data_IF_868536541385
#
_entry.id   IF_868536541385
#
_cell.length_a   1.000
_cell.length_b   1.000
_cell.length_c   1.000
_cell.angle_alpha   90.00
_cell.angle_beta   90.00
_cell.angle_gamma   90.00
#
_symmetry.space_group_name_H-M   'P 1'
#
loop_
_entity.id
_entity.type
_entity.pdbx_description
1 polymer ?
#
# COMPACT_ATOMS: atom_id res chain seq x y z
N UNK A 1 -14.65 1.52 1.92
CA UNK A 1 -15.98 2.09 2.16
C UNK A 1 -16.95 0.75 1.72
N UNK A 2 -17.48 0.14 2.50
CA UNK A 2 -18.39 -1.13 1.51
C UNK A 2 -19.92 -0.48 1.37
N UNK A 3 -19.75 -0.81 0.20
CA UNK A 3 -21.55 -0.79 -0.48
C UNK A 3 -21.52 -2.43 -0.84
N UNK A 4 -23.04 -2.27 -0.66
CA UNK A 4 -23.60 -3.77 -0.87
C UNK A 4 -24.66 -4.01 -1.92
N UNK A 5 -24.25 -3.18 -2.89
CA UNK A 5 -25.62 -3.43 -3.45
C UNK A 5 -25.54 -3.99 -4.89
N UNK A 6 -24.62 -4.35 -5.79
CA UNK A 6 -24.02 -5.19 -6.82
C UNK A 6 -23.28 -6.30 -6.41
N UNK A 7 -24.36 -7.63 -6.43
CA UNK A 7 -24.11 -8.96 -6.44
C UNK A 7 -23.87 -9.21 -8.07
N UNK A 8 -22.91 -9.83 -8.47
CA UNK A 8 -22.36 -10.15 -9.73
C UNK A 8 -23.17 -11.31 -11.05
N UNK A 9 -23.95 -11.11 -11.28
CA UNK A 9 -24.84 -11.80 -11.59
C UNK A 9 -24.76 -12.68 -12.60
N UNK A 10 -23.30 -13.36 -12.68
CA UNK A 10 -22.65 -14.27 -13.92
C UNK A 10 -22.39 -15.82 -13.16
N UNK A 11 -22.79 -16.04 -12.30
CA UNK A 11 -22.27 -18.08 -12.15
C UNK A 11 -24.08 -17.95 -10.87
N UNK A 12 -24.69 -19.03 -11.89
CA UNK A 12 -25.63 -19.79 -10.39
C UNK A 12 -25.67 -20.59 -9.73
N UNK A 13 -25.38 -20.37 -8.49
CA UNK A 13 -24.80 -20.85 -7.68
C UNK A 13 -25.80 -22.01 -7.28
N UNK A 14 -25.71 -23.03 -6.85
CA UNK A 14 -26.86 -24.23 -7.10
C UNK A 14 -26.63 -25.27 -5.31
N UNK A 15 -27.40 -25.28 -4.63
CA UNK A 15 -27.20 -25.66 -3.40
C UNK A 15 -27.13 -27.08 -3.30
N UNK A 16 -26.03 -27.95 -3.73
CA UNK A 16 -25.85 -29.24 -3.59
C UNK A 16 -27.03 -30.43 -2.38
N UNK A 17 -27.36 -29.48 -1.54
CA UNK A 17 -28.66 -30.87 -1.16
C UNK A 17 -29.93 -31.06 -0.87
N UNK A 18 -30.29 -29.38 -2.13
CA UNK A 18 -31.61 -29.18 -2.29
C UNK A 18 -31.57 -29.01 -4.13
N UNK A 19 -30.98 -29.21 -4.83
CA UNK A 19 -30.43 -28.79 -6.09
C UNK A 19 -31.25 -27.49 -6.65
N UNK A 20 -31.19 -26.60 -5.62
CA UNK A 20 -32.13 -25.29 -6.42
C UNK A 20 -31.16 -24.03 -6.58
N UNK A 21 -31.11 -23.41 -7.24
CA UNK A 21 -30.53 -21.97 -7.09
C UNK A 21 -30.78 -21.29 -6.59
N UNK A 22 -29.55 -20.51 -6.02
CA UNK A 22 -29.61 -19.34 -5.55
C UNK A 22 -28.67 -17.90 -5.57
N UNK A 23 -28.97 -17.14 -5.40
CA UNK A 23 -28.37 -15.71 -5.77
C UNK A 23 -27.41 -15.79 -4.81
N UNK A 24 -25.76 -16.26 -4.83
CA UNK A 24 -24.98 -15.84 -4.19
C UNK A 24 -24.30 -14.25 -4.46
N UNK A 25 -24.36 -13.37 -2.87
CA UNK A 25 -23.77 -12.35 -2.86
C UNK A 25 -22.18 -12.81 -1.96
N UNK A 26 -21.34 -12.11 -2.68
CA UNK A 26 -19.77 -12.54 -2.31
C UNK A 26 -19.26 -11.02 -2.02
N UNK A 27 -18.91 -10.66 -0.85
CA UNK A 27 -18.04 -9.21 -0.56
C UNK A 27 -16.88 -9.57 -0.18
N UNK A 28 -15.87 -9.05 -0.79
CA UNK A 28 -13.88 -8.65 -0.46
C UNK A 28 -14.31 -7.93 0.91
N UNK A 29 -14.06 -8.67 2.26
CA UNK A 29 -13.42 -7.98 2.78
C UNK A 29 -12.07 -7.79 3.17
N UNK A 30 -10.89 -8.35 3.27
CA UNK A 30 -9.67 -8.30 3.53
C UNK A 30 -8.64 -8.96 2.52
N UNK A 31 -7.17 -8.94 2.03
CA UNK A 31 -7.05 -10.03 1.32
C UNK A 31 -5.12 -9.66 2.51
N UNK A 32 -5.15 -10.89 2.44
CA UNK A 32 -3.88 -11.35 3.17
C UNK A 32 -2.71 -11.35 2.28
N UNK A 33 -1.67 -10.76 1.49
CA UNK A 33 -0.14 -10.54 0.90
C UNK A 33 0.71 -10.18 1.41
N UNK A 34 1.72 -11.05 1.15
CA UNK A 34 3.09 -10.78 0.92
C UNK A 34 3.52 -9.24 0.48
N UNK A 35 4.95 -8.49 0.46
CA UNK A 35 4.83 -7.44 -0.05
C UNK A 35 4.88 -7.30 -1.28
N UNK A 36 5.54 -8.57 -2.22
CA UNK A 36 5.29 -8.71 -3.78
C UNK A 36 3.71 -8.34 -4.03
N UNK A 37 2.79 -9.66 -3.63
CA UNK A 37 1.80 -9.53 -3.87
C UNK A 37 0.79 -8.01 -3.61
N UNK A 38 0.96 -7.36 -2.60
CA UNK A 38 0.62 -6.12 -2.18
C UNK A 38 1.00 -5.53 -3.21
N UNK A 39 2.34 -5.24 -3.61
CA UNK A 39 2.45 -4.34 -4.98
C UNK A 39 1.70 -4.23 -6.31
N UNK A 40 1.73 -5.68 -6.79
CA UNK A 40 1.12 -5.92 -7.53
C UNK A 40 -0.56 -5.79 -7.53
N UNK A 41 -1.25 -5.79 -6.45
CA UNK A 41 -2.56 -5.72 -6.10
C UNK A 41 -2.82 -4.50 -6.23
N UNK A 42 -2.13 -3.70 -5.16
CA UNK A 42 -2.39 -1.96 -4.91
C UNK A 42 -2.39 -0.82 -6.07
N UNK A 43 -0.92 -1.62 -7.01
CA UNK A 43 -0.22 -0.64 -7.80
C UNK A 43 0.71 0.46 -7.56
N UNK A 44 0.80 -0.31 -5.91
CA UNK A 44 2.23 0.43 -5.66
C UNK A 44 3.21 -0.35 -5.78
N UNK A 45 4.44 0.75 -6.40
CA UNK A 45 5.65 0.13 -6.60
C UNK A 45 6.73 -0.38 -5.44
N UNK A 46 6.39 -1.67 -5.51
CA UNK A 46 7.85 -1.50 -3.77
C UNK A 46 9.31 -1.68 -4.25
N UNK A 47 9.39 -0.83 -5.26
CA UNK A 47 11.60 -1.30 -5.62
C UNK A 47 11.66 0.49 -5.05
N UNK A 48 12.67 0.09 -4.32
CA UNK A 48 13.33 1.63 -4.34
C UNK A 48 13.63 1.86 -2.77
N UNK A 49 13.59 3.43 -2.48
CA UNK A 49 13.60 3.92 -1.07
C UNK A 49 11.86 3.67 -0.88
N UNK A 50 11.42 4.01 -1.84
CA UNK A 50 9.47 4.63 -1.29
C UNK A 50 8.62 3.45 -1.67
N UNK A 51 9.67 2.19 -1.29
CA UNK A 51 8.65 0.82 -1.41
C UNK A 51 8.08 0.29 0.15
N UNK A 52 7.86 1.11 0.85
CA UNK A 52 7.23 0.49 2.16
C UNK A 52 5.58 1.18 1.96
N UNK A 53 5.11 0.84 1.50
CA UNK A 53 3.48 1.48 1.42
C UNK A 53 2.95 1.91 2.65
N UNK A 54 3.32 1.74 3.83
CA UNK A 54 3.01 2.23 5.11
C UNK A 54 3.79 3.82 4.99
N UNK A 55 4.67 3.67 4.81
CA UNK A 55 5.57 4.97 5.02
C UNK A 55 5.65 6.00 3.31
N UNK A 56 5.63 5.20 2.57
CA UNK A 56 5.27 6.15 1.21
C UNK A 56 6.16 7.07 0.81
N UNK A 57 5.55 7.94 0.83
CA UNK A 57 7.20 9.54 1.17
C UNK A 57 8.02 9.61 1.94
N UNK A 58 7.22 9.68 3.20
CA UNK A 58 7.80 9.78 4.44
C UNK A 58 8.18 8.95 4.91
N UNK A 59 9.19 7.79 3.56
CA UNK A 59 10.29 6.75 4.19
C UNK A 59 11.68 7.40 5.05
N UNK A 60 11.93 6.65 5.72
CA UNK A 60 13.63 6.67 6.40
C UNK A 60 14.36 5.79 5.57
N UNK A 61 13.95 5.00 4.62
CA UNK A 61 15.00 4.75 3.66
C UNK A 61 15.69 5.08 3.34
N UNK A 62 17.42 4.68 3.33
CA UNK A 62 18.38 5.31 2.80
C UNK A 62 19.33 4.41 1.84
N UNK A 63 19.87 4.76 0.87
CA UNK A 63 20.83 3.77 0.28
C UNK A 63 22.20 3.63 0.95
N UNK A 64 22.26 2.87 0.64
CA UNK A 64 23.70 2.69 1.14
C UNK A 64 24.84 2.90 0.14
N UNK A 65 26.25 3.67 0.66
CA UNK A 65 26.98 4.93 -0.10
C UNK A 65 27.61 3.98 -0.99
N UNK A 66 28.10 3.04 -1.23
CA UNK A 66 28.77 2.34 -1.84
C UNK A 66 28.37 0.89 -2.58
N UNK A 67 27.33 0.36 -2.07
CA UNK A 67 25.88 -0.25 -1.91
C UNK A 67 25.06 0.07 -3.44
N UNK A 68 25.05 1.23 -3.25
CA UNK A 68 23.63 2.25 -3.68
C UNK A 68 22.18 1.88 -3.59
N UNK A 69 22.07 0.22 -2.92
CA UNK A 69 20.63 -0.61 -2.89
C UNK A 69 19.75 0.17 -1.48
N UNK A 70 18.83 0.16 -2.00
CA UNK A 70 17.76 0.97 -0.43
C UNK A 70 17.79 -0.11 0.23
N UNK A 71 18.05 0.52 1.70
CA UNK A 71 17.85 -0.17 2.75
C UNK A 71 16.90 0.71 4.03
N UNK A 72 16.28 -0.07 4.49
CA UNK A 72 15.22 0.07 5.63
C UNK A 72 15.63 -0.43 6.80
N UNK A 73 16.61 -0.52 6.99
CA UNK A 73 17.32 -0.71 8.37
C UNK A 73 16.89 0.14 9.56
N UNK A 74 16.03 0.00 10.43
CA UNK A 74 16.04 0.96 11.69
C UNK A 74 15.00 1.80 11.13
N UNK A 75 14.40 1.88 9.78
CA UNK A 75 13.11 2.91 9.30
C UNK A 75 12.29 2.34 10.34
N UNK A 76 11.57 1.19 11.27
CA UNK A 76 10.70 0.82 11.41
C UNK A 76 10.18 1.23 12.89
N UNK A 77 11.53 2.30 13.36
CA UNK A 77 11.52 2.45 15.21
C UNK A 77 10.01 4.26 14.60
N UNK A 78 10.44 4.95 13.71
CA UNK A 78 9.32 5.90 13.66
C UNK A 78 7.67 5.24 14.93
N UNK A 79 7.20 3.82 14.41
CA UNK A 79 6.32 3.44 14.83
C UNK A 79 6.08 2.96 16.16
N UNK A 80 7.15 3.37 16.97
CA UNK A 80 7.34 3.38 18.45
C UNK A 80 6.26 4.34 18.82
N UNK A 81 6.10 4.25 20.30
CA UNK A 81 4.91 5.07 21.27
C UNK A 81 6.21 6.62 20.99
N UNK A 82 5.75 8.15 21.24
CA UNK A 82 6.93 8.63 21.67
C UNK A 82 7.37 8.61 22.76
N UNK A 83 8.64 9.02 22.95
CA UNK A 83 9.62 8.98 23.56
C UNK A 83 9.85 7.69 24.14
N UNK A 84 9.55 6.48 23.29
CA UNK A 84 10.54 5.03 23.80
C UNK A 84 12.12 5.50 23.44
N UNK A 85 12.59 4.90 24.62
CA UNK A 85 14.10 4.98 24.53
C UNK A 85 15.03 4.35 23.05
N UNK A 86 14.21 3.86 22.36
CA UNK A 86 15.04 3.43 21.20
C UNK A 86 14.78 4.17 20.30
N UNK A 87 13.71 5.28 19.79
CA UNK A 87 14.06 6.58 19.45
C UNK A 87 14.95 7.39 19.98
N UNK A 88 15.92 7.50 21.13
CA UNK A 88 16.74 8.61 20.94
C UNK A 88 18.09 7.54 21.39
N UNK A 89 18.15 6.53 21.28
CA UNK A 89 19.48 5.24 21.23
C UNK A 89 20.55 6.40 20.11
N UNK A 90 20.88 6.62 19.99
CA UNK A 90 22.03 6.84 19.15
C UNK A 90 23.14 6.32 18.73
N UNK A 91 23.27 5.28 20.42
CA UNK A 91 24.56 4.40 20.19
C UNK A 91 24.52 2.92 19.86
N UNK A 92 23.09 2.66 19.65
CA UNK A 92 23.28 1.03 19.23
C UNK A 92 22.76 0.78 17.46
N UNK A 93 22.48 1.54 16.59
CA UNK A 93 21.97 1.20 15.38
C UNK A 93 21.87 2.32 14.26
N UNK A 94 22.41 3.47 14.64
CA UNK A 94 22.61 4.22 13.69
C UNK A 94 23.47 5.13 13.48
N UNK A 95 23.94 5.83 12.45
CA UNK A 95 25.13 6.48 12.07
C UNK A 95 24.97 7.91 12.77
N UNK A 96 24.54 7.94 14.37
CA UNK A 96 24.59 8.86 15.30
C UNK A 96 23.31 10.07 14.99
N UNK A 97 22.35 8.80 14.08
CA UNK A 97 20.79 9.71 13.71
C UNK A 97 20.17 9.49 15.16
N UNK A 98 19.08 10.28 15.11
CA UNK A 98 17.92 10.32 16.55
C UNK A 98 16.91 10.68 15.11
N UNK A 99 15.90 9.19 15.61
CA UNK A 99 14.65 9.29 15.07
C UNK A 99 13.68 9.64 15.71
N UNK A 100 13.25 10.97 15.71
CA UNK A 100 12.33 11.92 15.95
C UNK A 100 10.72 11.82 15.68
N UNK A 101 10.62 11.81 14.85
CA UNK A 101 9.38 11.75 13.90
C UNK A 101 8.38 10.36 14.33
N UNK A 102 7.23 11.12 14.25
CA UNK A 102 5.99 10.28 14.69
C UNK A 102 6.14 9.55 13.08
N UNK A 103 5.34 8.38 13.58
CA UNK A 103 4.88 7.74 11.94
C UNK A 103 3.59 8.83 11.26
N UNK A 104 3.78 8.52 10.22
CA UNK A 104 2.53 9.29 9.06
C UNK A 104 1.66 8.35 9.77
N UNK A 105 -0.10 9.18 9.82
CA UNK A 105 -1.05 8.79 10.03
C UNK A 105 -1.37 7.09 8.73
N UNK A 106 -1.82 6.82 9.45
CA UNK A 106 -2.79 5.63 8.46
C UNK A 106 -3.54 6.54 7.45
N UNK A 107 -3.69 6.30 6.22
CA UNK A 107 -4.76 6.65 5.12
C UNK A 107 -6.06 5.64 5.02
N UNK A 108 -6.97 6.48 5.63
CA UNK A 108 -8.29 5.63 5.39
C UNK A 108 -8.17 5.39 3.54
N UNK A 109 -9.22 4.77 3.50
CA UNK A 109 -9.67 4.29 2.46
C UNK A 109 -10.43 5.50 1.32
N UNK A 110 -10.61 6.15 1.78
CA UNK A 110 -11.46 7.63 0.98
C UNK A 110 -10.56 8.64 0.33
N UNK A 111 -9.29 9.23 1.44
CA UNK A 111 -7.70 9.59 1.22
C UNK A 111 -6.65 8.72 0.30
N UNK A 112 -7.14 7.60 0.67
CA UNK A 112 -5.97 6.26 -0.37
C UNK A 112 -6.88 6.61 -1.80
N UNK A 113 -8.09 7.09 -1.77
CA UNK A 113 -9.10 6.76 -3.07
C UNK A 113 -8.91 8.17 -4.13
N UNK A 114 -9.16 9.61 -3.50
CA UNK A 114 -9.23 10.40 -3.58
C UNK A 114 -7.46 10.88 -4.27
N UNK A 115 -6.14 10.11 -3.26
CA UNK A 115 -5.54 10.48 -3.71
C UNK A 115 -4.77 9.57 -5.71
N UNK A 116 -5.45 7.94 -5.50
CA UNK A 116 -5.58 7.68 -6.51
C UNK A 116 -5.89 8.01 -7.94
N UNK A 117 -7.35 8.64 -7.34
CA UNK A 117 -8.08 9.48 -8.34
C UNK A 117 -7.56 10.43 -9.41
N UNK A 118 -6.35 11.00 -9.03
CA UNK A 118 -5.76 11.79 -10.02
C UNK A 118 -4.49 11.22 -10.69
N UNK A 119 -4.28 9.66 -10.28
CA UNK A 119 -3.56 9.32 -11.19
C UNK A 119 -4.03 8.62 -11.88
N UNK A 120 -3.60 8.79 -13.09
CA UNK A 120 -4.03 8.87 -14.58
C UNK A 120 -3.29 7.26 -14.69
N UNK A 121 -4.27 5.93 -15.05
CA UNK A 121 -3.71 4.35 -15.29
C UNK A 121 -2.81 4.82 -15.73
N UNK A 122 -1.55 4.23 -15.51
CA UNK A 122 -0.12 3.81 -16.49
C UNK A 122 -0.16 3.02 -17.26
N UNK A 123 -1.49 2.66 -17.83
CA UNK A 123 -1.94 1.57 -19.16
C UNK A 123 -1.46 2.70 -20.32
N UNK A 124 -1.14 3.71 -20.77
CA UNK A 124 -1.31 4.27 -21.86
C UNK A 124 0.15 5.64 -21.78
N UNK A 125 0.71 5.58 -20.74
CA UNK A 125 2.09 6.43 -20.35
C UNK A 125 2.99 5.74 -19.93
N UNK A 126 4.11 6.05 -20.23
CA UNK A 126 5.46 5.35 -19.42
C UNK A 126 5.94 6.31 -18.00
N UNK A 127 5.91 5.17 -17.00
CA UNK A 127 6.14 5.91 -15.31
C UNK A 127 6.44 7.15 -15.26
N UNK A 128 7.72 7.44 -16.03
CA UNK A 128 9.13 8.51 -16.20
C UNK A 128 7.92 9.78 -16.56
N UNK A 129 6.66 9.58 -16.85
CA UNK A 129 6.69 10.80 -17.34
C UNK A 129 5.39 11.29 -16.53
N UNK A 130 4.69 9.83 -15.64
CA UNK A 130 3.91 10.24 -14.44
C UNK A 130 4.20 11.81 -13.31
N UNK A 131 3.91 12.60 -13.27
CA UNK A 131 4.26 13.99 -12.66
C UNK A 131 4.09 13.56 -10.93
N UNK A 132 5.06 13.53 -10.45
CA UNK A 132 5.59 13.28 -8.95
C UNK A 132 5.58 11.69 -8.94
N UNK A 133 6.24 10.78 -10.06
CA UNK A 133 6.27 9.35 -9.73
C UNK A 133 7.90 9.38 -9.25
N UNK A 134 8.09 8.91 -8.50
CA UNK A 134 9.65 8.65 -7.93
C UNK A 134 9.94 9.61 -6.97
N UNK A 135 9.41 10.72 -6.67
CA UNK A 135 9.22 11.87 -5.99
C UNK A 135 8.24 11.92 -4.67
N UNK A 136 7.06 12.06 -5.02
CA UNK A 136 5.81 12.45 -4.45
C UNK A 136 5.55 10.98 -3.82
N UNK A 137 5.74 9.68 -5.08
CA UNK A 137 4.63 9.10 -4.79
C UNK A 137 5.27 7.48 -5.50
N UNK A 138 4.76 6.40 -5.62
CA UNK A 138 5.15 5.36 -6.52
C UNK A 138 4.10 4.28 -7.03
N UNK A 139 3.06 5.08 -7.26
CA UNK A 139 1.47 4.33 -7.57
C UNK A 139 1.93 4.43 -9.25
N UNK A 140 1.78 3.07 -9.49
CA UNK A 140 1.64 2.48 -11.15
C UNK A 140 0.56 2.18 -11.71
N UNK A 141 -0.23 1.76 -10.94
CA UNK A 141 -1.78 1.82 -11.91
C UNK A 141 -2.78 1.99 -10.36
N UNK A 142 -3.86 2.16 -11.18
CA UNK A 142 -5.46 1.58 -10.35
C UNK A 142 -5.17 0.59 -9.77
N UNK A 143 -5.76 0.09 -8.47
CA UNK A 143 -6.23 -1.54 -8.13
C UNK A 143 -7.66 -1.39 -8.40
N UNK A 144 -7.36 -2.95 -9.18
CA UNK A 144 -8.75 -3.66 -9.63
C UNK A 144 -10.11 -3.85 -8.79
N UNK A 145 -9.22 -3.51 -7.47
CA UNK A 145 -10.31 -3.87 -6.03
C UNK A 145 -11.16 -2.25 -6.11
N UNK A 146 -10.54 -1.29 -6.73
CA UNK A 146 -11.51 -0.24 -7.15
C UNK A 146 -12.57 -0.33 -7.90
N UNK A 147 -12.56 -1.24 -8.57
CA UNK A 147 -13.59 -1.32 -10.21
C UNK A 147 -14.68 -2.39 -9.41
N UNK A 148 -14.84 -3.50 -8.40
CA UNK A 148 -15.23 -4.35 -8.18
C UNK A 148 -16.66 -3.48 -7.66
N UNK A 149 -17.56 -4.09 -8.25
CA UNK A 149 -19.24 -3.47 -8.26
C UNK A 149 -19.58 -3.98 -6.41
N UNK A 150 -19.21 -3.11 -6.02
CA UNK A 150 -19.68 -3.52 -4.57
C UNK A 150 -21.06 -3.08 -4.04
#
# INVERSE_FOLDING_TARGET
>A
MCTWNCGLKSCCSCDHATDNEFIMRAALMWTVNDLPAYGMASGWSIVGIMGCPICMDDTRAFHLQHGRKACYFNCHRQFLPEHHLYQRNKKVLTKNRVENKVARPRLNGDQLLDWIADISPAIEMPLSLLEGYGSDHKWTKKSIFGDLPY
#
